data_IF_156665669752
#
_entry.id   IF_156665669752
#
_cell.length_a   1.000
_cell.length_b   1.000
_cell.length_c   1.000
_cell.angle_alpha   90.00
_cell.angle_beta   90.00
_cell.angle_gamma   90.00
#
_symmetry.space_group_name_H-M   'P 1'
#
loop_
_entity.id
_entity.type
_entity.pdbx_description
1 polymer ?
#
# COMPACT_ATOMS: atom_id res chain seq x y z
N UNK A 1 -21.30 -23.60 30.75
CA UNK A 1 -22.66 -22.84 30.21
C UNK A 1 -22.13 -21.74 28.81
N UNK A 2 -21.60 -22.12 28.08
CA UNK A 2 -22.83 -21.77 26.64
C UNK A 2 -22.95 -20.24 26.28
N UNK A 3 -21.94 -19.89 25.23
CA UNK A 3 -22.20 -18.79 24.59
C UNK A 3 -21.65 -18.63 23.21
N UNK A 4 -21.69 -20.00 22.89
CA UNK A 4 -21.77 -20.27 21.14
C UNK A 4 -23.24 -20.33 20.26
N UNK A 5 -23.17 -19.05 20.27
CA UNK A 5 -23.90 -18.76 18.26
C UNK A 5 -23.79 -17.35 18.34
N UNK A 6 -23.32 -16.88 16.78
CA UNK A 6 -23.38 -15.81 15.69
C UNK A 6 -22.78 -16.16 14.91
N UNK A 7 -22.36 -17.06 14.20
CA UNK A 7 -22.28 -16.97 13.06
C UNK A 7 -23.14 -17.01 12.24
N UNK A 8 -23.53 -15.48 11.66
CA UNK A 8 -24.33 -15.44 10.25
C UNK A 8 -23.66 -15.98 9.29
N UNK A 9 -24.08 -17.07 8.69
CA UNK A 9 -24.23 -17.57 7.49
C UNK A 9 -25.13 -16.47 6.47
N UNK A 10 -24.11 -16.13 5.69
CA UNK A 10 -25.18 -15.46 4.73
C UNK A 10 -26.22 -16.00 3.86
N UNK A 11 -27.34 -16.82 4.91
CA UNK A 11 -28.87 -16.72 3.86
C UNK A 11 -29.03 -16.41 2.96
N UNK A 12 -29.06 -16.71 1.77
CA UNK A 12 -29.94 -16.01 0.78
C UNK A 12 -31.29 -15.99 0.96
N UNK A 13 -32.33 -15.86 0.68
CA UNK A 13 -33.55 -16.19 0.61
C UNK A 13 -33.50 -17.20 -0.05
N UNK A 14 -34.14 -18.28 -0.32
CA UNK A 14 -34.59 -19.64 -0.23
C UNK A 14 -35.76 -18.97 -1.68
N UNK A 15 -35.70 -17.74 -2.45
CA UNK A 15 -36.47 -17.93 -4.09
C UNK A 15 -36.02 -19.46 -4.78
N UNK A 16 -37.45 -20.13 -4.96
CA UNK A 16 -37.39 -21.23 -5.83
C UNK A 16 -36.98 -20.96 -7.34
N UNK A 17 -35.52 -20.31 -7.74
CA UNK A 17 -35.13 -20.24 -8.77
C UNK A 17 -34.11 -20.95 -9.33
N UNK A 18 -33.82 -20.79 -10.15
CA UNK A 18 -31.75 -21.25 -10.52
C UNK A 18 -31.22 -20.12 -9.58
N UNK A 19 -29.94 -20.59 -9.02
CA UNK A 19 -28.40 -19.54 -8.80
C UNK A 19 -27.62 -18.99 -9.40
N UNK A 20 -27.89 -17.87 -9.87
CA UNK A 20 -27.32 -16.56 -10.28
C UNK A 20 -25.78 -17.30 -10.15
N UNK A 21 -25.07 -16.94 -11.49
CA UNK A 21 -23.87 -17.17 -11.30
C UNK A 21 -22.79 -16.74 -10.65
N UNK A 22 -23.37 -15.76 -9.87
CA UNK A 22 -22.55 -14.95 -8.75
C UNK A 22 -22.62 -15.91 -7.64
N UNK A 23 -24.01 -15.95 -7.34
CA UNK A 23 -24.39 -17.24 -5.80
C UNK A 23 -23.71 -18.27 -6.27
N UNK A 24 -23.25 -19.09 -7.14
CA UNK A 24 -22.35 -19.97 -7.73
C UNK A 24 -21.15 -20.16 -7.29
N UNK A 25 -20.60 -19.14 -8.13
CA UNK A 25 -19.55 -18.43 -7.21
C UNK A 25 -19.13 -18.17 -5.98
N UNK A 26 -20.29 -17.82 -5.42
CA UNK A 26 -19.78 -17.17 -3.83
C UNK A 26 -19.76 -18.67 -2.58
N UNK A 27 -20.67 -19.69 -3.41
CA UNK A 27 -21.08 -20.81 -2.78
C UNK A 27 -19.40 -21.96 -2.82
N UNK A 28 -19.11 -21.52 -4.46
CA UNK A 28 -17.91 -22.44 -4.41
C UNK A 28 -16.72 -21.43 -3.68
N UNK A 29 -16.57 -20.59 -3.31
CA UNK A 29 -15.55 -19.78 -2.46
C UNK A 29 -15.86 -19.83 -0.97
N UNK A 30 -17.03 -20.27 -0.92
CA UNK A 30 -17.03 -20.59 0.97
C UNK A 30 -16.71 -22.16 0.83
N UNK A 31 -16.48 -22.85 -0.36
CA UNK A 31 -16.43 -24.78 -0.29
C UNK A 31 -14.89 -24.19 0.11
N UNK A 32 -13.87 -23.15 -0.65
CA UNK A 32 -12.42 -23.06 -0.09
C UNK A 32 -11.88 -22.77 0.76
N UNK A 33 -12.52 -22.58 2.13
CA UNK A 33 -12.48 -21.88 3.08
C UNK A 33 -11.15 -22.50 3.87
N UNK A 34 -10.84 -23.67 3.97
CA UNK A 34 -10.02 -24.50 4.16
C UNK A 34 -8.65 -24.68 3.97
N UNK A 35 -9.17 -24.74 2.25
CA UNK A 35 -7.98 -24.85 1.30
C UNK A 35 -7.25 -23.16 1.06
N UNK A 36 -8.10 -22.04 1.27
CA UNK A 36 -7.17 -21.20 1.29
C UNK A 36 -6.07 -20.68 2.30
N UNK A 37 -6.82 -21.43 3.64
CA UNK A 37 -6.43 -21.10 5.03
C UNK A 37 -4.72 -21.82 4.84
N UNK A 38 -4.92 -23.15 4.09
CA UNK A 38 -3.49 -23.93 3.77
C UNK A 38 -2.58 -23.42 3.23
N UNK A 39 -3.31 -22.58 2.16
CA UNK A 39 -2.54 -21.97 0.78
C UNK A 39 -2.13 -20.97 1.46
N UNK A 40 -2.64 -20.55 1.99
CA UNK A 40 -1.71 -18.92 3.05
C UNK A 40 -0.87 -19.01 4.03
N UNK A 41 -0.92 -20.35 4.65
CA UNK A 41 0.24 -21.39 5.59
C UNK A 41 1.20 -21.57 5.02
N UNK A 42 0.95 -21.95 3.73
CA UNK A 42 2.23 -22.46 2.73
C UNK A 42 3.31 -21.30 1.98
N UNK A 43 2.47 -20.18 1.73
CA UNK A 43 2.78 -18.99 1.03
C UNK A 43 3.95 -18.28 2.13
N UNK A 44 3.41 -18.29 3.48
CA UNK A 44 3.93 -17.46 4.53
C UNK A 44 5.25 -18.22 5.47
N UNK A 45 5.17 -19.84 4.93
CA UNK A 45 6.49 -20.24 5.18
C UNK A 45 7.42 -20.57 4.05
N UNK A 46 7.53 -19.38 2.94
CA UNK A 46 8.32 -19.02 1.89
C UNK A 46 8.79 -17.71 2.10
N UNK A 47 9.48 -17.63 2.98
CA UNK A 47 10.17 -15.54 2.99
C UNK A 47 10.50 -15.27 1.65
N UNK A 48 9.73 -14.27 1.04
CA UNK A 48 10.29 -13.37 -0.01
C UNK A 48 10.51 -11.82 0.30
N UNK A 49 11.90 -11.73 1.11
CA UNK A 49 12.18 -10.74 1.88
C UNK A 49 13.46 -10.80 0.56
N UNK A 50 12.92 -8.85 -0.04
CA UNK A 50 14.00 -8.67 -0.64
C UNK A 50 15.42 -8.29 -0.66
N UNK A 51 16.14 -8.18 -1.28
CA UNK A 51 17.98 -8.75 -1.19
C UNK A 51 18.29 -7.53 -0.89
N UNK A 52 18.05 -6.55 -1.26
CA UNK A 52 18.40 -5.42 -0.67
C UNK A 52 17.94 -5.21 1.80
N UNK A 53 16.56 -5.88 1.74
CA UNK A 53 16.54 -6.44 2.73
C UNK A 53 17.20 -7.51 3.50
N UNK A 54 18.24 -8.19 2.90
CA UNK A 54 18.63 -8.99 3.12
C UNK A 54 18.49 -10.49 3.13
N UNK A 55 17.15 -10.71 1.90
CA UNK A 55 16.33 -12.07 1.76
C UNK A 55 16.91 -12.43 0.47
N UNK A 56 16.41 -13.53 0.05
CA UNK A 56 16.70 -14.01 -1.35
C UNK A 56 15.50 -13.80 -2.53
N UNK A 57 14.50 -12.75 -2.05
CA UNK A 57 13.44 -12.80 -3.04
C UNK A 57 12.85 -13.48 -3.32
N UNK A 58 11.95 -13.21 -4.34
CA UNK A 58 10.45 -13.95 -4.32
C UNK A 58 10.38 -15.17 -5.40
N UNK A 59 11.60 -15.48 -5.87
CA UNK A 59 11.61 -16.48 -7.05
C UNK A 59 11.00 -18.35 -6.16
N UNK A 60 11.04 -18.66 -4.69
CA UNK A 60 10.67 -19.54 -4.76
C UNK A 60 9.00 -19.43 -4.35
N UNK A 61 8.87 -18.26 -3.88
CA UNK A 61 7.09 -17.76 -3.89
C UNK A 61 6.77 -18.18 -5.10
N UNK A 62 7.05 -17.34 -6.39
CA UNK A 62 6.78 -17.69 -7.48
C UNK A 62 6.95 -18.88 -8.60
N UNK A 63 7.27 -19.91 -7.82
CA UNK A 63 7.10 -21.02 -8.38
C UNK A 63 5.56 -22.20 -7.89
N UNK A 64 5.68 -21.72 -6.87
CA UNK A 64 4.07 -21.88 -6.09
C UNK A 64 3.19 -21.63 -6.88
N UNK A 65 3.20 -20.02 -6.40
CA UNK A 65 2.43 -19.44 -7.99
C UNK A 65 1.94 -19.65 -8.87
N UNK A 66 3.40 -20.10 -10.06
CA UNK A 66 3.13 -20.57 -10.79
C UNK A 66 2.17 -21.59 -11.06
N UNK A 67 2.48 -22.63 -10.42
CA UNK A 67 2.07 -24.14 -10.21
C UNK A 67 0.31 -24.16 -9.87
N UNK A 68 0.10 -23.02 -9.37
CA UNK A 68 -1.20 -23.30 -8.43
C UNK A 68 -1.98 -22.14 -9.98
N UNK A 69 -1.60 -20.87 -10.65
CA UNK A 69 -1.78 -20.16 -11.59
C UNK A 69 -2.22 -21.52 -12.79
N UNK A 70 -1.43 -22.41 -13.12
CA UNK A 70 -1.59 -23.47 -14.41
C UNK A 70 -2.40 -24.48 -13.81
N UNK A 71 -2.70 -24.72 -13.18
CA UNK A 71 -3.76 -25.60 -12.22
C UNK A 71 -4.97 -25.37 -12.61
N UNK A 72 -5.13 -23.83 -12.44
CA UNK A 72 -6.63 -23.35 -12.31
C UNK A 72 -7.17 -22.39 -13.26
N UNK A 73 -6.63 -22.81 -14.86
CA UNK A 73 -7.37 -22.33 -15.78
C UNK A 73 -6.93 -21.27 -16.22
N UNK A 74 -5.40 -20.47 -16.13
CA UNK A 74 -5.06 -19.23 -16.23
C UNK A 74 -3.93 -19.87 -17.43
N UNK A 75 -4.33 -19.32 -18.68
CA UNK A 75 -3.54 -20.06 -20.13
C UNK A 75 -2.60 -18.98 -20.75
N UNK A 76 -2.61 -17.76 -20.49
CA UNK A 76 -1.23 -16.94 -20.82
C UNK A 76 -0.31 -16.19 -20.01
N UNK A 77 0.46 -17.11 -19.60
CA UNK A 77 1.39 -16.57 -18.49
C UNK A 77 2.29 -16.06 -18.50
N UNK A 78 3.20 -14.78 -18.20
CA UNK A 78 3.97 -14.27 -19.12
C UNK A 78 4.70 -14.30 -17.58
N UNK A 79 6.08 -14.26 -17.27
CA UNK A 79 7.33 -14.42 -16.64
C UNK A 79 7.99 -13.06 -16.91
N UNK A 80 8.25 -12.17 -16.36
CA UNK A 80 9.27 -10.73 -16.63
C UNK A 80 10.27 -11.07 -15.67
N UNK A 81 11.32 -11.03 -16.03
CA UNK A 81 12.59 -11.29 -15.41
C UNK A 81 13.03 -9.65 -14.87
N UNK A 82 12.52 -8.97 -13.92
CA UNK A 82 13.66 -7.63 -13.78
C UNK A 82 15.46 -8.30 -13.61
N UNK A 83 16.30 -7.85 -13.87
CA UNK A 83 17.41 -7.58 -13.68
C UNK A 83 17.60 -7.05 -12.14
N UNK A 84 18.34 -7.95 -11.52
CA UNK A 84 18.62 -7.72 -9.95
C UNK A 84 19.69 -8.63 -9.64
N UNK A 85 21.37 -7.72 -9.46
CA UNK A 85 22.38 -8.24 -9.40
C UNK A 85 22.49 -8.83 -7.58
N UNK A 86 21.96 -8.32 -6.93
CA UNK A 86 21.74 -8.41 -5.62
C UNK A 86 20.77 -9.39 -5.22
N UNK A 87 20.47 -10.33 -5.97
CA UNK A 87 19.18 -11.47 -5.90
C UNK A 87 20.13 -12.77 -6.57
N UNK A 88 20.07 -13.90 -5.37
CA UNK A 88 20.76 -15.23 -5.80
C UNK A 88 20.57 -15.98 -7.61
N UNK A 89 19.33 -15.06 -7.79
CA UNK A 89 19.20 -15.43 -9.48
C UNK A 89 19.37 -14.81 -10.28
N UNK A 90 20.16 -13.46 -9.93
CA UNK A 90 20.42 -12.63 -10.64
C UNK A 90 18.54 -11.73 -11.53
N UNK A 91 17.89 -12.04 -10.88
CA UNK A 91 16.26 -11.19 -11.06
C UNK A 91 15.49 -11.31 -10.39
N UNK A 92 14.76 -10.60 -10.28
CA UNK A 92 13.31 -10.34 -9.34
C UNK A 92 11.80 -10.51 -10.94
N UNK A 93 11.17 -12.36 -9.86
CA UNK A 93 10.14 -12.46 -11.12
C UNK A 93 8.60 -11.66 -11.15
N UNK A 94 7.99 -11.03 -12.02
CA UNK A 94 6.71 -10.45 -12.08
C UNK A 94 5.78 -11.55 -13.07
N UNK A 95 4.89 -11.64 -12.85
CA UNK A 95 4.22 -12.64 -13.06
C UNK A 95 2.53 -11.97 -13.79
N UNK A 96 2.81 -12.23 -14.74
CA UNK A 96 1.33 -11.82 -15.30
C UNK A 96 0.42 -12.99 -15.77
N UNK A 97 -0.78 -13.40 -15.51
CA UNK A 97 -1.28 -14.51 -15.82
C UNK A 97 -3.09 -13.68 -16.42
N UNK A 98 -3.68 -14.70 -16.90
CA UNK A 98 -5.01 -14.12 -17.72
C UNK A 98 -5.74 -15.34 -17.91
N UNK A 99 -6.69 -15.32 -17.26
CA UNK A 99 -8.31 -16.08 -17.25
C UNK A 99 -8.88 -15.12 -18.42
N UNK A 100 -8.96 -16.43 -19.62
CA UNK A 100 -9.90 -15.95 -20.59
C UNK A 100 -11.72 -15.87 -20.73
N UNK A 101 -12.00 -14.48 -20.72
CA UNK A 101 -13.26 -14.43 -20.61
C UNK A 101 -14.26 -14.24 -22.03
N UNK A 102 -15.21 -14.13 -22.67
CA UNK A 102 -15.62 -13.98 -23.53
C UNK A 102 -15.88 -12.88 -24.59
N UNK A 103 -15.05 -12.05 -23.69
CA UNK A 103 -14.25 -11.04 -24.70
C UNK A 103 -13.46 -10.32 -24.37
N UNK A 104 -12.16 -10.36 -25.03
CA UNK A 104 -10.72 -10.08 -24.71
C UNK A 104 -10.31 -8.44 -25.09
N UNK A 105 -11.57 -7.38 -25.16
CA UNK A 105 -10.99 -5.95 -25.22
C UNK A 105 -10.76 -5.30 -24.12
N UNK A 106 -11.02 -5.72 -23.08
CA UNK A 106 -10.94 -5.57 -21.36
C UNK A 106 -10.49 -6.63 -20.47
N UNK A 107 -9.61 -6.14 -19.95
CA UNK A 107 -9.33 -6.82 -18.41
C UNK A 107 -9.32 -6.39 -17.51
N UNK A 108 -9.80 -7.16 -16.64
CA UNK A 108 -9.87 -6.78 -14.96
C UNK A 108 -8.84 -7.26 -14.24
N UNK A 109 -7.84 -6.12 -14.03
CA UNK A 109 -6.71 -6.77 -13.31
C UNK A 109 -6.78 -6.62 -11.28
N UNK A 110 -6.05 -7.58 -11.09
CA UNK A 110 -5.89 -7.59 -9.26
C UNK A 110 -4.03 -7.73 -9.39
N UNK A 111 -4.19 -7.11 -8.92
CA UNK A 111 -2.52 -6.28 -8.82
C UNK A 111 -2.17 -6.76 -7.33
N UNK A 112 -0.89 -7.84 -7.07
CA UNK A 112 -0.94 -8.03 -5.56
C UNK A 112 0.97 -8.48 -5.65
N UNK A 113 1.36 -8.13 -4.29
CA UNK A 113 3.16 -8.25 -4.38
C UNK A 113 3.14 -9.77 -3.40
N UNK A 114 4.48 -9.99 -4.10
CA UNK A 114 5.13 -11.71 -3.30
C UNK A 114 5.87 -10.95 -2.34
N UNK A 115 6.40 -9.98 -2.47
CA UNK A 115 7.47 -9.65 -1.28
C UNK A 115 7.30 -9.23 0.22
N UNK A 116 7.61 -9.24 1.06
CA UNK A 116 7.07 -9.06 2.60
C UNK A 116 8.46 -8.05 2.99
N UNK A 117 7.91 -7.60 4.05
CA UNK A 117 9.51 -7.02 4.94
C UNK A 117 9.67 -7.63 5.90
N UNK A 118 11.08 -7.84 6.52
CA UNK A 118 11.46 -8.18 7.24
C UNK A 118 11.04 -8.54 8.50
N UNK A 119 10.73 -9.66 9.48
CA UNK A 119 9.91 -9.47 10.57
C UNK A 119 10.12 -8.93 11.99
N UNK A 120 10.97 -7.94 11.85
CA UNK A 120 11.62 -7.20 13.13
C UNK A 120 12.62 -7.92 13.85
N UNK A 121 11.90 -7.40 15.31
CA UNK A 121 12.89 -7.98 16.68
C UNK A 121 11.78 -9.50 16.89
N UNK A 122 12.51 -10.12 16.62
CA UNK A 122 11.98 -11.79 16.83
C UNK A 122 11.21 -12.03 18.53
N UNK A 123 11.43 -11.49 19.40
CA UNK A 123 11.20 -11.26 20.34
C UNK A 123 9.99 -11.06 21.09
N UNK A 124 9.29 -10.30 20.21
CA UNK A 124 8.16 -9.39 19.78
C UNK A 124 6.82 -10.30 19.53
N UNK A 125 7.40 -11.77 18.70
CA UNK A 125 6.29 -12.36 17.90
C UNK A 125 5.86 -12.99 19.41
N UNK A 126 4.84 -14.20 19.24
CA UNK A 126 4.38 -15.14 19.42
C UNK A 126 4.93 -16.37 19.77
N UNK A 127 5.30 -16.40 17.95
CA UNK A 127 5.65 -17.77 17.60
C UNK A 127 6.75 -17.38 16.45
N UNK A 128 6.69 -18.58 15.12
CA UNK A 128 7.75 -17.67 14.67
C UNK A 128 6.75 -17.44 13.60
N UNK A 129 7.57 -16.13 13.06
CA UNK A 129 6.74 -15.26 11.73
C UNK A 129 6.36 -16.00 10.37
N UNK A 130 7.42 -16.75 10.34
CA UNK A 130 7.05 -17.72 9.16
C UNK A 130 6.50 -18.89 8.99
N UNK A 131 6.20 -19.41 10.36
CA UNK A 131 5.36 -20.39 10.17
C UNK A 131 3.89 -20.02 10.86
N UNK A 132 3.20 -19.80 10.24
CA UNK A 132 1.49 -19.17 10.18
C UNK A 132 0.90 -20.22 11.10
N UNK A 133 0.15 -19.71 12.23
CA UNK A 133 -0.78 -20.21 12.92
C UNK A 133 -2.15 -19.87 12.78
N UNK A 134 -3.08 -20.72 12.97
CA UNK A 134 -4.54 -20.26 13.19
C UNK A 134 -5.09 -20.15 14.40
N UNK A 135 -5.78 -18.87 14.88
CA UNK A 135 -6.21 -18.74 16.50
C UNK A 135 -7.23 -17.77 15.98
N UNK A 136 -8.72 -18.24 16.53
CA UNK A 136 -9.56 -16.87 16.85
C UNK A 136 -9.90 -16.21 15.51
N UNK A 137 -10.03 -17.34 14.72
CA UNK A 137 -10.38 -16.88 12.69
C UNK A 137 -9.60 -16.34 12.60
N UNK A 138 -8.22 -15.98 13.02
CA UNK A 138 -6.80 -15.14 12.46
C UNK A 138 -5.84 -16.38 12.00
N UNK A 139 -5.63 -15.90 11.06
CA UNK A 139 -4.32 -16.78 10.76
C UNK A 139 -2.70 -15.49 10.84
N UNK A 140 -2.18 -15.80 11.63
CA UNK A 140 -0.91 -15.41 11.87
C UNK A 140 0.40 -15.57 11.60
N UNK A 141 0.90 -14.66 10.90
CA UNK A 141 2.36 -14.61 10.18
C UNK A 141 3.07 -13.47 9.60
N UNK A 142 4.18 -13.18 9.32
CA UNK A 142 4.35 -12.25 8.11
C UNK A 142 4.26 -12.23 6.78
N UNK A 143 3.44 -11.18 6.34
CA UNK A 143 2.91 -10.92 5.25
C UNK A 143 1.55 -11.49 4.73
N UNK A 144 0.76 -12.08 5.68
CA UNK A 144 -0.16 -13.00 6.21
C UNK A 144 -1.83 -12.30 5.50
N UNK A 145 -1.53 -10.49 5.93
CA UNK A 145 -2.23 -9.47 5.92
C UNK A 145 -1.40 -8.97 4.55
N UNK A 146 -0.21 -8.42 4.66
CA UNK A 146 0.44 -7.69 3.37
C UNK A 146 1.37 -8.13 2.93
N UNK A 147 0.55 -9.03 1.67
CA UNK A 147 -0.62 -8.84 0.45
C UNK A 147 -0.95 -10.19 0.22
N UNK A 148 -0.30 -11.30 1.46
CA UNK A 148 -1.14 -12.81 1.15
C UNK A 148 -2.05 -12.83 1.01
N UNK A 149 -3.28 -12.00 1.95
CA UNK A 149 -4.57 -11.97 2.10
C UNK A 149 -5.31 -11.93 0.82
N UNK A 150 -4.64 -10.53 0.15
CA UNK A 150 -5.64 -10.59 -1.27
C UNK A 150 -5.19 -11.35 -2.47
N UNK A 151 -3.72 -11.74 -2.05
CA UNK A 151 -3.39 -12.40 -3.49
C UNK A 151 -4.17 -13.88 -3.10
N UNK A 152 -4.61 -14.45 -2.45
CA UNK A 152 -5.12 -15.77 -2.18
C UNK A 152 -6.63 -15.75 -2.18
N UNK A 153 -7.01 -14.52 -1.93
CA UNK A 153 -8.31 -13.93 -2.24
C UNK A 153 -8.60 -14.22 -3.83
N UNK A 154 -7.53 -13.11 -4.37
CA UNK A 154 -8.28 -12.44 -5.91
C UNK A 154 -7.40 -14.41 -6.58
N UNK A 155 -6.72 -15.20 -5.99
CA UNK A 155 -6.53 -16.77 -6.65
C UNK A 155 -7.34 -17.27 -6.89
N UNK A 156 -8.15 -17.54 -5.62
CA UNK A 156 -9.36 -18.48 -5.50
C UNK A 156 -10.73 -17.97 -5.73
N UNK A 157 -10.71 -16.14 -6.08
CA UNK A 157 -11.68 -15.95 -6.90
C UNK A 157 -11.86 -16.51 -8.19
N UNK A 158 -10.67 -16.44 -9.37
CA UNK A 158 -10.03 -17.26 -10.50
C UNK A 158 -10.75 -18.44 -10.30
N UNK A 159 -10.12 -19.48 -9.29
CA UNK A 159 -10.60 -20.72 -8.80
C UNK A 159 -11.68 -21.16 -9.29
N UNK A 160 -12.78 -20.53 -9.05
CA UNK A 160 -14.22 -20.49 -8.74
C UNK A 160 -14.39 -20.69 -9.99
N UNK A 161 -14.47 -19.90 -10.76
CA UNK A 161 -14.77 -19.69 -12.09
C UNK A 161 -14.24 -20.69 -12.67
N UNK A 162 -12.93 -21.07 -13.03
CA UNK A 162 -12.42 -22.42 -13.58
C UNK A 162 -13.42 -23.58 -13.22
N UNK A 163 -13.50 -23.82 -11.67
CA UNK A 163 -14.08 -25.01 -11.10
C UNK A 163 -15.71 -24.80 -11.88
N UNK A 164 -16.27 -24.01 -11.67
CA UNK A 164 -17.79 -23.64 -12.13
C UNK A 164 -17.83 -23.94 -13.58
N UNK A 165 -16.57 -24.03 -14.40
CA UNK A 165 -16.65 -23.41 -15.97
C UNK A 165 -17.58 -22.31 -16.19
N UNK A 166 -17.38 -21.09 -15.42
CA UNK A 166 -17.72 -20.77 -16.30
C UNK A 166 -16.99 -19.30 -16.32
N UNK A 167 -17.24 -18.68 -17.45
CA UNK A 167 -16.37 -17.54 -18.11
C UNK A 167 -16.99 -16.16 -18.10
N UNK A 168 -16.04 -15.39 -17.31
CA UNK A 168 -16.21 -14.08 -16.86
C UNK A 168 -16.98 -13.19 -18.46
N UNK A 169 -17.47 -12.06 -18.54
CA UNK A 169 -17.67 -11.13 -19.64
C UNK A 169 -16.02 -11.07 -20.27
N UNK A 170 -15.39 -10.09 -19.37
CA UNK A 170 -13.91 -10.05 -19.65
C UNK A 170 -12.35 -10.63 -19.41
N UNK A 171 -12.11 -10.56 -19.84
CA UNK A 171 -10.72 -11.50 -19.05
C UNK A 171 -10.42 -10.98 -18.09
N UNK A 172 -10.23 -11.77 -16.71
CA UNK A 172 -9.20 -11.49 -15.80
C UNK A 172 -7.83 -12.02 -15.54
N UNK A 173 -7.71 -10.73 -15.00
CA UNK A 173 -5.87 -10.66 -15.28
C UNK A 173 -4.97 -11.03 -13.27
N UNK A 174 -4.72 -11.50 -13.12
CA UNK A 174 -3.50 -11.28 -12.28
C UNK A 174 -2.16 -11.39 -12.50
N UNK A 175 -1.90 -10.23 -11.52
CA UNK A 175 -0.69 -9.85 -11.26
C UNK A 175 -0.02 -9.76 -10.34
N UNK A 176 1.09 -10.55 -9.88
CA UNK A 176 1.91 -10.90 -8.78
C UNK A 176 3.35 -10.53 -9.31
N UNK A 177 3.57 -8.94 -8.53
CA UNK A 177 4.99 -8.26 -8.55
C UNK A 177 6.01 -8.75 -7.41
N UNK A 178 6.78 -8.48 -7.68
CA UNK A 178 8.28 -8.54 -6.69
C UNK A 178 8.16 -6.86 -6.45
N UNK A 179 9.12 -6.57 -5.12
CA UNK A 179 10.00 -5.28 -5.08
C UNK A 179 9.04 -4.33 -4.37
N UNK A 180 7.58 -4.78 -3.95
CA UNK A 180 6.68 -3.00 -3.68
C UNK A 180 7.55 -2.73 -2.60
N UNK A 181 7.75 -3.80 -1.76
CA UNK A 181 8.59 -3.12 0.15
C UNK A 181 9.61 -2.72 0.00
N UNK A 182 9.84 -1.93 -0.96
CA UNK A 182 11.77 -2.11 -1.28
C UNK A 182 11.89 -0.57 -2.22
N UNK A 183 10.12 -0.38 -2.92
CA UNK A 183 10.07 0.74 -4.05
C UNK A 183 9.77 0.28 -5.14
N UNK A 184 9.13 -0.84 -5.47
CA UNK A 184 8.87 -1.11 -6.85
C UNK A 184 9.47 -1.07 -7.96
N UNK A 185 10.58 -0.53 -7.90
CA UNK A 185 11.67 -0.35 -9.26
C UNK A 185 11.91 -1.86 -9.98
N UNK A 186 12.05 -2.33 -9.09
CA UNK A 186 12.50 -4.11 -9.84
C UNK A 186 11.16 -5.06 -9.78
N UNK A 187 9.92 -4.21 -9.60
CA UNK A 187 8.44 -4.59 -9.60
C UNK A 187 8.15 -4.48 -11.02
N UNK A 188 6.14 -3.51 -10.20
CA UNK A 188 5.41 -3.04 -11.62
C UNK A 188 5.70 -1.64 -12.19
N UNK A 189 7.10 -1.32 -11.23
CA UNK A 189 7.68 -0.02 -12.45
C UNK A 189 8.22 -0.22 -13.94
N UNK A 190 8.65 -1.31 -13.31
CA UNK A 190 9.57 -2.27 -14.65
C UNK A 190 8.65 -2.77 -15.19
N UNK A 191 7.39 -3.38 -14.96
CA UNK A 191 6.61 -4.03 -15.90
C UNK A 191 5.85 -3.23 -16.75
N UNK A 192 5.46 -1.42 -16.52
CA UNK A 192 4.88 -1.18 -16.82
C UNK A 192 5.67 -0.22 -17.73
N UNK A 193 6.87 -0.28 -17.80
CA UNK A 193 7.97 0.46 -18.98
C UNK A 193 8.75 -0.51 -19.85
N UNK A 194 8.33 -2.10 -19.62
CA UNK A 194 8.51 -2.82 -20.96
C UNK A 194 7.84 -3.96 -20.63
N UNK A 195 6.14 -3.86 -20.55
CA UNK A 195 5.13 -4.81 -20.68
C UNK A 195 4.15 -3.77 -21.30
N UNK A 196 3.37 -3.95 -22.25
CA UNK A 196 2.40 -3.40 -22.68
C UNK A 196 0.59 -4.59 -22.33
N UNK A 197 1.16 -5.12 -21.37
CA UNK A 197 0.02 -5.91 -21.13
C UNK A 197 -1.14 -5.19 -20.40
N UNK A 198 -1.11 -3.83 -19.65
CA UNK A 198 -2.18 -2.82 -19.88
C UNK A 198 -2.47 -2.06 -20.44
N UNK A 199 -3.87 -1.65 -20.68
CA UNK A 199 -4.40 -1.29 -21.49
C UNK A 199 -5.19 -0.07 -20.95
N UNK A 200 -5.54 0.79 -21.98
CA UNK A 200 -6.30 2.05 -21.31
C UNK A 200 -7.70 1.90 -20.73
N UNK A 201 -8.23 0.64 -21.28
CA UNK A 201 -9.84 0.41 -21.19
C UNK A 201 -9.75 -0.28 -19.68
N UNK A 202 -8.91 -0.97 -19.33
CA UNK A 202 -8.41 -2.33 -18.56
C UNK A 202 -8.96 -1.55 -16.92
N UNK A 203 -9.45 -2.42 -16.22
CA UNK A 203 -10.07 -2.37 -14.66
C UNK A 203 -8.99 -2.62 -13.97
N UNK A 204 -8.00 -1.77 -12.97
CA UNK A 204 -7.33 -2.33 -12.32
C UNK A 204 -7.65 -2.06 -10.92
N UNK A 205 -7.52 -3.07 -10.23
CA UNK A 205 -7.81 -3.02 -8.60
C UNK A 205 -6.22 -3.11 -8.23
N UNK A 206 -5.75 -2.33 -6.98
CA UNK A 206 -4.40 -2.97 -6.16
C UNK A 206 -5.05 -3.05 -4.91
N UNK A 207 -5.20 -4.46 -3.94
CA UNK A 207 -5.41 -4.96 -2.63
C UNK A 207 -4.47 -4.79 -1.72
N UNK A 208 -4.20 -3.39 -1.59
CA UNK A 208 -3.11 -2.97 -0.56
C UNK A 208 -3.32 -1.79 0.02
N UNK A 209 -4.51 -1.27 0.31
CA UNK A 209 -4.83 -0.31 1.01
C UNK A 209 -6.26 -0.32 0.97
N UNK A 210 -6.56 -0.51 2.25
CA UNK A 210 -8.05 -0.31 3.01
C UNK A 210 -8.28 0.25 4.24
N UNK A 211 -9.31 -0.76 5.03
CA UNK A 211 -10.03 -0.40 6.35
C UNK A 211 -10.62 -1.27 6.64
N UNK A 212 -10.91 -1.47 8.25
CA UNK A 212 -11.58 -2.37 9.01
C UNK A 212 -12.96 -2.74 8.32
N UNK A 213 -13.56 -1.90 7.87
CA UNK A 213 -15.69 -1.72 7.44
C UNK A 213 -15.08 -2.32 6.11
N UNK A 214 -13.72 -2.14 5.21
CA UNK A 214 -13.90 -2.69 3.72
C UNK A 214 -14.84 -1.53 2.68
N UNK A 215 -14.66 -0.72 3.18
CA UNK A 215 -15.74 0.73 2.95
C UNK A 215 -14.41 1.77 2.11
N UNK A 216 -13.57 1.98 2.16
CA UNK A 216 -12.21 2.95 2.04
C UNK A 216 -11.86 1.96 0.68
N UNK A 217 -12.37 3.17 -0.49
CA UNK A 217 -11.61 2.77 -1.76
C UNK A 217 -10.64 3.89 -2.00
N UNK A 218 -9.20 3.71 -2.09
CA UNK A 218 -8.15 4.52 -2.38
C UNK A 218 -8.26 5.16 -4.09
N UNK A 219 -8.32 6.60 -4.05
CA UNK A 219 -8.09 6.44 -5.33
C UNK A 219 -7.15 8.07 -5.67
N UNK A 220 -6.85 8.93 -4.53
CA UNK A 220 -5.35 9.52 -4.54
C UNK A 220 -4.66 9.57 -3.04
N UNK A 221 -3.57 9.95 -3.53
CA UNK A 221 -2.44 10.38 -2.64
C UNK A 221 -1.99 11.90 -2.44
N UNK A 222 -1.79 12.42 -1.61
CA UNK A 222 -0.92 13.33 -0.91
C UNK A 222 0.66 12.93 -1.64
N UNK A 223 1.33 14.36 -2.07
CA UNK A 223 2.74 14.61 -2.02
C UNK A 223 3.70 14.15 -0.78
N UNK A 224 4.97 13.54 -0.67
CA UNK A 224 5.62 13.27 0.29
C UNK A 224 6.51 13.87 0.22
N UNK A 225 6.88 14.92 1.17
CA UNK A 225 8.50 15.65 1.39
C UNK A 225 8.83 15.61 2.75
N UNK A 226 9.99 14.73 2.95
CA UNK A 226 10.96 14.70 4.36
C UNK A 226 11.64 16.05 3.67
N UNK A 227 12.17 16.97 4.93
CA UNK A 227 13.17 17.86 4.81
C UNK A 227 13.94 17.22 5.79
N UNK A 228 15.39 17.22 5.72
CA UNK A 228 16.16 17.79 7.02
C UNK A 228 16.79 19.51 7.23
N UNK A 229 16.50 19.49 8.07
CA UNK A 229 17.03 21.25 8.47
C UNK A 229 18.27 20.96 9.29
N UNK A 230 19.27 21.82 8.68
CA UNK A 230 20.65 22.08 9.45
C UNK A 230 20.95 23.05 9.92
N UNK A 231 20.75 23.71 11.00
CA UNK A 231 21.39 24.93 11.16
C UNK A 231 22.69 25.42 12.05
N UNK A 232 23.17 25.91 11.36
CA UNK A 232 25.03 26.33 11.47
C UNK A 232 24.62 27.20 12.14
N UNK A 233 25.38 27.67 13.44
CA UNK A 233 25.61 29.10 14.28
C UNK A 233 26.84 28.71 14.53
N UNK A 234 27.21 29.42 16.23
CA UNK A 234 28.60 29.45 16.51
C UNK A 234 28.45 28.96 17.72
N UNK A 235 29.42 27.91 18.27
CA UNK A 235 29.18 27.96 19.61
C UNK A 235 30.02 28.98 20.74
N UNK A 236 29.15 28.70 22.13
CA UNK A 236 30.09 29.24 23.20
C UNK A 236 30.00 29.35 24.42
N UNK A 237 30.42 29.68 25.48
CA UNK A 237 30.17 29.49 26.43
C UNK A 237 28.50 29.99 27.08
N UNK A 238 27.53 29.31 27.62
CA UNK A 238 26.30 30.15 27.95
C UNK A 238 26.25 31.33 28.73
N UNK A 239 27.53 31.77 29.78
CA UNK A 239 27.75 32.63 30.32
C UNK A 239 27.71 33.98 29.18
N UNK A 240 28.46 34.46 28.39
CA UNK A 240 28.44 34.99 27.04
C UNK A 240 28.54 35.02 25.45
N UNK A 241 27.25 34.96 25.80
CA UNK A 241 25.99 34.47 24.70
C UNK A 241 26.53 35.56 23.47
N UNK A 242 27.19 36.81 23.71
CA UNK A 242 27.54 37.93 22.57
C UNK A 242 29.04 37.21 21.89
N UNK A 243 29.65 36.61 21.85
CA UNK A 243 30.62 35.34 21.76
C UNK A 243 30.32 34.26 20.71
N UNK A 244 28.98 33.81 20.81
CA UNK A 244 28.36 32.99 20.16
C UNK A 244 27.28 33.30 19.35
N UNK A 245 26.50 32.61 18.29
CA UNK A 245 25.58 32.14 17.30
C UNK A 245 24.80 31.35 17.56
N UNK A 246 23.58 31.59 18.45
CA UNK A 246 22.76 30.06 19.20
C UNK A 246 21.82 29.35 17.89
N UNK A 247 22.56 28.75 17.10
CA UNK A 247 21.93 27.67 16.50
C UNK A 247 20.31 26.72 17.21
N UNK A 248 20.62 26.54 18.01
CA UNK A 248 19.14 25.72 18.94
C UNK A 248 17.87 27.32 18.50
N UNK A 249 18.14 28.26 19.05
CA UNK A 249 17.43 29.12 19.39
C UNK A 249 16.94 29.81 18.02
N UNK A 250 17.64 29.44 16.64
CA UNK A 250 17.01 30.08 15.39
C UNK A 250 16.54 28.82 14.82
N UNK A 251 16.88 27.82 14.84
CA UNK A 251 16.36 26.60 14.82
C UNK A 251 14.37 26.35 15.46
N UNK A 252 14.57 26.46 16.09
CA UNK A 252 13.26 27.03 17.15
C UNK A 252 11.72 27.99 16.95
N UNK A 253 12.88 28.95 16.63
CA UNK A 253 11.81 30.62 15.21
C UNK A 253 11.70 29.72 14.03
N UNK A 254 12.94 28.72 13.44
CA UNK A 254 12.26 28.29 12.14
C UNK A 254 11.07 27.35 12.43
N UNK A 255 11.21 26.79 13.20
CA UNK A 255 10.13 25.92 13.48
C UNK A 255 9.07 26.46 13.87
N UNK A 256 8.84 27.55 14.71
CA UNK A 256 7.45 28.19 14.82
C UNK A 256 6.95 29.25 13.59
N UNK A 257 8.00 29.74 12.56
CA UNK A 257 7.65 30.45 11.28
C UNK A 257 7.27 29.49 10.68
N UNK A 258 7.89 27.83 10.01
CA UNK A 258 7.06 26.97 9.25
C UNK A 258 5.78 26.65 9.68
N UNK A 259 5.12 26.97 11.20
CA UNK A 259 3.96 26.71 11.39
C UNK A 259 3.20 27.50 10.21
N UNK A 260 3.31 28.59 9.71
CA UNK A 260 2.58 29.19 8.66
C UNK A 260 2.14 28.90 7.34
N UNK A 261 3.05 27.73 7.35
CA UNK A 261 2.83 27.07 5.88
C UNK A 261 1.42 26.48 5.54
N UNK A 262 1.01 26.55 7.30
CA UNK A 262 -0.90 26.14 7.00
C UNK A 262 -1.65 27.55 6.71
N UNK A 263 -1.17 28.46 6.81
CA UNK A 263 -1.81 29.55 6.24
C UNK A 263 -1.38 29.83 4.90
N UNK A 264 -0.35 29.51 4.50
CA UNK A 264 0.50 29.74 3.00
C UNK A 264 -0.65 28.34 1.97
N UNK A 265 -0.83 27.42 2.25
CA UNK A 265 -2.05 26.27 1.55
C UNK A 265 -2.85 25.97 2.60
N UNK A 266 -3.66 27.03 2.43
CA UNK A 266 -5.32 26.89 3.61
C UNK A 266 -6.13 26.06 2.95
N UNK A 267 -6.06 25.47 1.50
CA UNK A 267 -6.62 24.71 0.91
C UNK A 267 -7.58 23.65 1.47
N UNK A 268 -8.93 23.02 1.66
CA UNK A 268 -9.15 21.73 1.90
C UNK A 268 -9.54 20.96 0.76
N UNK A 269 -9.34 19.66 0.94
CA UNK A 269 -10.05 18.67 -0.06
C UNK A 269 -10.37 17.37 0.89
N UNK A 270 -11.64 17.55 0.58
CA UNK A 270 -12.63 16.68 1.41
C UNK A 270 -12.62 15.68 0.82
N UNK A 271 -11.67 15.02 -0.17
CA UNK A 271 -11.21 13.57 -0.78
C UNK A 271 -10.18 13.02 0.62
N UNK A 272 -9.18 13.75 1.16
CA UNK A 272 -8.51 12.93 2.07
C UNK A 272 -9.15 13.47 3.39
N UNK A 273 -8.29 12.61 4.85
CA UNK A 273 -8.56 12.30 5.80
C UNK A 273 -7.64 12.84 6.45
N UNK A 274 -7.08 14.35 6.92
CA UNK A 274 -7.39 15.30 7.44
C UNK A 274 -7.35 15.68 6.03
N UNK A 275 -8.38 16.50 5.85
CA UNK A 275 -8.53 17.64 4.20
C UNK A 275 -8.04 18.67 4.12
N UNK A 276 -6.69 18.44 4.81
CA UNK A 276 -5.61 19.89 4.24
C UNK A 276 -4.44 19.49 4.01
N UNK A 277 -3.07 20.08 3.80
CA UNK A 277 -1.76 19.79 3.54
C UNK A 277 -1.26 19.38 5.03
N UNK A 278 -0.64 18.84 5.47
CA UNK A 278 0.31 18.67 6.49
C UNK A 278 1.79 19.28 6.51
N UNK A 279 2.35 19.90 7.57
CA UNK A 279 3.90 20.04 7.97
C UNK A 279 4.18 20.08 9.12
N UNK A 280 4.65 19.04 9.93
CA UNK A 280 4.88 18.11 10.80
C UNK A 280 6.52 18.65 11.31
N UNK A 281 7.16 19.00 12.38
CA UNK A 281 8.52 18.58 13.02
C UNK A 281 8.19 17.29 13.66
N UNK A 282 8.86 16.72 12.96
CA UNK A 282 8.30 15.40 13.69
C UNK A 282 9.56 14.86 14.44
N UNK A 283 11.14 15.34 14.11
CA UNK A 283 12.36 14.33 14.56
C UNK A 283 13.20 15.29 14.97
N UNK A 284 14.37 15.88 16.26
CA UNK A 284 15.36 16.43 16.31
C UNK A 284 16.68 15.75 16.73
N UNK A 285 17.90 15.56 16.51
CA UNK A 285 18.91 15.38 16.84
C UNK A 285 19.51 16.26 17.75
N UNK A 286 20.43 15.50 18.80
CA UNK A 286 21.41 16.08 19.76
C UNK A 286 22.20 17.16 19.27
N UNK A 287 21.85 18.02 20.39
CA UNK A 287 22.88 19.16 19.40
C UNK A 287 24.42 19.14 20.56
N UNK A 288 24.46 19.81 21.98
CA UNK A 288 25.86 20.11 22.51
C UNK A 288 24.91 18.86 24.12
N UNK A 289 26.28 18.06 24.41
CA UNK A 289 26.04 17.35 25.58
C UNK A 289 25.96 18.24 26.97
N UNK A 290 26.31 19.39 27.47
CA UNK A 290 26.04 20.11 28.50
C UNK A 290 24.99 21.26 28.46
N UNK A 291 24.56 21.83 29.43
CA UNK A 291 23.77 22.54 29.67
C UNK A 291 24.51 23.86 29.33
N UNK A 292 25.61 24.04 29.46
CA UNK A 292 25.83 25.39 30.24
C UNK A 292 27.13 25.96 28.42
N UNK A 293 26.80 25.37 27.58
CA UNK A 293 27.29 25.54 25.91
C UNK A 293 26.14 26.22 25.15
N UNK A 294 26.46 27.36 24.32
CA UNK A 294 25.31 27.43 22.84
C UNK A 294 25.64 26.87 21.77
N UNK A 295 24.85 26.20 21.38
CA UNK A 295 25.26 25.29 20.43
C UNK A 295 25.21 26.10 19.27
N UNK A 296 26.39 25.42 18.60
CA UNK A 296 26.93 25.99 16.84
C UNK A 296 25.89 25.20 15.92
N UNK A 297 25.22 23.70 16.04
CA UNK A 297 25.13 23.24 15.16
C UNK A 297 23.44 23.08 16.09
N UNK A 298 22.19 23.13 15.72
CA UNK A 298 21.21 22.39 15.15
C UNK A 298 20.49 21.62 13.97
N UNK A 299 20.43 20.53 14.07
CA UNK A 299 19.15 19.67 13.57
C UNK A 299 18.00 19.13 13.94
N UNK A 300 16.74 19.39 12.76
CA UNK A 300 15.73 18.72 12.86
C UNK A 300 14.72 18.24 11.57
N UNK A 301 14.04 16.97 11.62
CA UNK A 301 12.96 16.92 10.45
C UNK A 301 11.81 17.47 9.85
N UNK A 302 11.08 17.54 9.07
CA UNK A 302 9.80 17.71 9.06
C UNK A 302 9.43 17.01 7.94
N UNK A 303 8.24 16.09 8.24
CA UNK A 303 7.01 15.34 7.54
C UNK A 303 6.35 16.59 6.93
N UNK A 304 6.20 16.78 5.55
CA UNK A 304 4.85 17.23 4.91
C UNK A 304 4.17 16.29 4.11
N UNK A 305 2.74 16.24 4.17
CA UNK A 305 2.07 15.64 3.36
C UNK A 305 1.07 16.84 2.45
N UNK A 306 1.18 16.80 1.15
CA UNK A 306 0.84 18.10 0.59
C UNK A 306 -0.39 17.59 -0.40
N UNK A 307 -1.51 18.40 -0.37
CA UNK A 307 -2.35 18.44 -1.26
C UNK A 307 -2.13 18.24 -2.97
N UNK A 308 -2.96 17.88 -3.48
CA UNK A 308 -2.21 17.00 -5.00
C UNK A 308 -2.42 18.52 -5.47
N UNK A 309 -3.19 19.11 -5.52
CA UNK A 309 -3.15 21.10 -6.02
C UNK A 309 -2.15 21.70 -5.63
N UNK A 310 -0.97 21.41 -4.53
CA UNK A 310 0.02 22.14 -4.84
C UNK A 310 1.01 21.37 -5.21
N UNK A 311 2.16 22.30 -5.47
CA UNK A 311 3.14 21.24 -6.19
C UNK A 311 4.49 21.22 -4.93
N UNK A 312 5.18 20.36 -5.10
CA UNK A 312 6.52 20.33 -4.19
C UNK A 312 7.46 21.35 -3.93
N UNK A 313 7.57 21.92 -5.28
CA UNK A 313 8.07 23.27 -5.63
C UNK A 313 7.40 24.69 -4.78
N UNK A 314 6.50 24.75 -5.14
CA UNK A 314 5.77 25.79 -4.03
C UNK A 314 6.13 25.70 -3.25
N UNK A 315 5.93 24.41 -2.31
CA UNK A 315 6.41 24.24 -0.76
C UNK A 315 7.52 24.46 -0.60
N UNK A 316 8.16 24.25 -1.34
CA UNK A 316 10.45 24.51 -1.03
C UNK A 316 10.37 25.70 -1.28
N UNK A 317 9.90 26.73 -2.34
CA UNK A 317 9.99 27.91 -2.51
C UNK A 317 9.43 28.53 -1.15
N UNK A 318 8.33 27.91 -0.74
CA UNK A 318 7.95 29.05 0.65
C UNK A 318 8.88 28.57 1.59
N UNK A 319 9.50 27.37 2.12
CA UNK A 319 10.32 27.15 2.78
C UNK A 319 11.24 28.09 2.90
N UNK A 320 12.11 28.40 1.86
CA UNK A 320 13.42 28.69 1.40
C UNK A 320 13.30 30.25 1.78
N UNK A 321 11.90 30.74 1.73
CA UNK A 321 11.90 32.40 2.14
C UNK A 321 11.74 32.42 3.46
N UNK A 322 11.20 31.64 3.95
CA UNK A 322 11.00 31.46 5.42
C UNK A 322 12.63 31.21 6.02
N UNK A 323 13.37 30.10 5.79
CA UNK A 323 14.76 30.03 6.09
C UNK A 323 15.77 31.64 5.69
N UNK A 324 15.86 31.97 4.65
CA UNK A 324 16.10 33.31 4.42
C UNK A 324 15.94 34.17 5.50
N UNK A 325 14.43 34.49 5.75
CA UNK A 325 14.41 35.12 6.69
C UNK A 325 15.05 34.98 8.26
N UNK A 326 15.08 33.79 8.64
CA UNK A 326 15.26 33.30 9.74
C UNK A 326 16.97 33.40 9.53
N UNK A 327 17.46 33.11 8.92
CA UNK A 327 19.44 33.73 8.47
C UNK A 327 19.52 35.16 8.73
N UNK A 328 18.91 35.72 8.28
CA UNK A 328 19.13 37.16 8.58
C UNK A 328 18.94 37.51 10.07
N UNK A 329 17.82 37.31 10.12
CA UNK A 329 17.59 38.07 11.58
C UNK A 329 18.67 37.35 12.60
N UNK A 330 19.11 36.00 12.74
CA UNK A 330 19.63 35.28 13.29
C UNK A 330 21.28 34.91 13.56
N UNK A 331 21.86 35.50 12.40
CA UNK A 331 23.20 35.23 11.90
C UNK A 331 23.75 34.11 11.64
N UNK A 332 22.70 33.28 11.34
CA UNK A 332 23.07 31.61 10.84
C UNK A 332 22.85 31.38 9.73
N UNK A 333 23.43 29.97 9.23
CA UNK A 333 22.89 29.25 7.94
C UNK A 333 22.42 28.29 7.92
N UNK A 334 21.24 27.85 7.28
CA UNK A 334 20.28 26.99 7.18
C UNK A 334 20.79 26.28 6.04
N UNK A 335 20.62 24.62 6.04
CA UNK A 335 20.99 23.82 5.00
C UNK A 335 19.69 22.72 5.14
N UNK A 336 18.96 23.02 4.01
CA UNK A 336 17.95 21.83 3.73
C UNK A 336 18.32 20.46 2.77
N UNK A 337 18.21 19.76 3.36
CA UNK A 337 18.02 18.47 2.90
C UNK A 337 16.91 17.60 2.16
N UNK A 338 16.83 17.04 0.92
CA UNK A 338 15.50 16.33 0.84
C UNK A 338 15.94 15.13 1.07
N UNK A 339 15.38 14.56 2.60
CA UNK A 339 15.80 13.33 2.55
C UNK A 339 14.56 11.91 2.04
N UNK A 340 13.05 12.47 1.69
CA UNK A 340 12.65 11.91 0.57
C UNK A 340 11.37 12.53 0.04
N UNK A 341 11.05 12.20 -1.16
CA UNK A 341 10.62 13.37 -2.05
C UNK A 341 9.70 12.24 -3.29
N UNK A 342 8.45 12.13 -3.22
CA UNK A 342 7.42 11.98 -4.07
C UNK A 342 6.30 13.23 -4.18
N UNK A 343 5.98 13.40 -5.58
CA UNK A 343 4.89 13.56 -5.93
C UNK A 343 3.83 13.34 -6.22
N UNK A 344 2.85 13.48 -5.91
CA UNK A 344 1.30 12.87 -6.11
C UNK A 344 1.07 12.31 -7.32
N UNK A 345 0.43 11.04 -7.85
CA UNK A 345 0.21 10.83 -9.00
C UNK A 345 -1.19 11.60 -8.87
N UNK A 346 -1.38 11.82 -10.32
CA UNK A 346 -3.02 12.09 -10.78
C UNK A 346 -4.01 11.43 -9.92
N UNK A 347 -5.03 11.87 -9.59
CA UNK A 347 -6.06 10.89 -9.63
C UNK A 347 -7.07 10.17 -9.88
N UNK A 348 -7.43 8.88 -9.58
CA UNK A 348 -8.51 7.73 -10.23
C UNK A 348 -10.16 8.71 -9.97
N UNK A 349 -10.40 9.17 -10.97
CA UNK A 349 -11.93 9.37 -11.01
C UNK A 349 -12.60 8.53 -9.86
N UNK A 350 -13.74 9.41 -8.76
CA UNK A 350 -14.71 8.71 -8.09
C UNK A 350 -15.57 8.55 -8.93
N UNK A 351 -15.80 8.60 -10.24
CA UNK A 351 -16.96 8.19 -11.55
C UNK A 351 -16.07 7.04 -12.14
N UNK A 352 -14.77 6.61 -11.98
CA UNK A 352 -13.84 5.94 -13.13
C UNK A 352 -14.78 4.10 -13.03
N UNK A 353 -14.92 3.50 -14.09
CA UNK A 353 -15.50 2.43 -13.98
C UNK A 353 -14.76 1.23 -12.67
N UNK A 354 -13.68 1.56 -12.59
CA UNK A 354 -13.20 0.34 -11.41
C UNK A 354 -13.45 0.92 -9.85
N UNK A 355 -13.62 2.63 -10.15
CA UNK A 355 -14.49 2.42 -8.23
C UNK A 355 -15.97 2.06 -8.25
N UNK A 356 -16.58 2.77 -9.84
CA UNK A 356 -18.33 2.05 -9.35
C UNK A 356 -18.07 0.54 -9.67
N UNK A 357 -17.55 -0.14 -10.33
CA UNK A 357 -17.56 -1.73 -9.65
C UNK A 357 -16.82 -2.15 -8.61
N UNK A 358 -16.27 -1.47 -8.11
CA UNK A 358 -15.58 -1.69 -6.30
C UNK A 358 -17.13 -1.14 -5.72
N UNK A 359 -17.68 -0.26 -5.92
CA UNK A 359 -18.82 0.61 -4.91
C UNK A 359 -19.90 -0.85 -4.96
N UNK A 360 -20.11 -1.09 -6.11
CA UNK A 360 -21.04 -2.11 -6.54
C UNK A 360 -20.78 -3.54 -5.53
N UNK A 361 -19.77 -4.12 -6.09
CA UNK A 361 -19.24 -5.35 -5.23
C UNK A 361 -19.61 -4.90 -3.36
N UNK A 362 -18.23 -4.17 -2.83
CA UNK A 362 -18.80 -3.68 -1.31
C UNK A 362 -20.25 -3.74 -1.22
N UNK A 363 -21.05 -3.02 -1.78
CA UNK A 363 -22.61 -3.20 -1.41
C UNK A 363 -23.03 -4.40 -1.36
N UNK A 364 -22.74 -5.01 -2.13
CA UNK A 364 -23.84 -6.49 -2.89
C UNK A 364 -22.73 -7.54 -1.60
N UNK A 365 -21.96 -7.69 -1.47
CA UNK A 365 -20.73 -8.35 -0.43
C UNK A 365 -21.09 -8.23 0.99
N UNK A 366 -20.50 -6.46 1.00
CA UNK A 366 -20.73 -6.47 2.64
C UNK A 366 -21.59 -5.72 3.14
N UNK A 367 -22.94 -5.68 2.66
CA UNK A 367 -23.81 -4.78 2.59
C UNK A 367 -23.66 -3.17 2.91
N UNK A 368 -22.31 -2.67 2.65
CA UNK A 368 -21.92 -1.25 3.03
C UNK A 368 -22.16 -0.42 1.62
N UNK A 369 -22.14 0.62 2.17
CA UNK A 369 -21.34 2.01 0.73
C UNK A 369 -20.04 2.08 0.67
N UNK A 370 -19.43 1.75 -0.56
CA UNK A 370 -18.16 1.94 -0.60
C UNK A 370 -17.93 3.41 -1.03
N UNK A 371 -16.31 4.34 -0.17
CA UNK A 371 -16.24 5.75 -0.35
C UNK A 371 -15.00 5.81 -1.15
N UNK A 372 -15.05 6.31 -2.21
CA UNK A 372 -13.87 7.02 -2.78
C UNK A 372 -12.89 7.88 -1.94
N UNK A 373 -11.71 7.67 -1.29
CA UNK A 373 -10.97 8.46 -0.85
C UNK A 373 -9.28 8.28 -0.99
N UNK A 374 -9.22 10.09 -0.45
CA UNK A 374 -7.67 9.96 -0.92
C UNK A 374 -7.01 10.18 0.56
N UNK A 375 -5.72 9.35 0.46
CA UNK A 375 -4.62 8.79 1.77
C UNK A 375 -3.69 10.24 1.54
N UNK A 376 -2.90 10.13 3.30
CA UNK A 376 -2.00 11.09 3.31
C UNK A 376 -0.57 9.91 2.76
N UNK A 377 -0.66 8.70 2.27
CA UNK A 377 0.61 7.91 2.15
C UNK A 377 0.86 7.47 0.77
N UNK A 378 1.65 6.60 -0.01
CA UNK A 378 1.83 6.74 -0.76
C UNK A 378 1.73 4.69 -1.11
N UNK A 379 0.61 4.52 -2.47
CA UNK A 379 0.42 3.00 -2.60
C UNK A 379 1.25 2.62 -4.04
N UNK A 380 0.96 1.60 -4.62
CA UNK A 380 1.54 0.82 -5.87
C UNK A 380 0.29 1.59 -7.02
N UNK A 381 -0.29 1.87 -6.91
CA UNK A 381 -1.46 2.27 -7.57
C UNK A 381 -1.11 3.56 -7.91
N UNK A 382 -0.10 4.55 -6.99
CA UNK A 382 0.44 6.06 -7.65
C UNK A 382 1.22 5.38 -8.75
N UNK A 383 1.92 4.30 -9.15
CA UNK A 383 3.08 3.90 -10.31
C UNK A 383 1.90 3.73 -11.99
N UNK A 384 0.67 2.96 -11.79
CA UNK A 384 0.02 2.75 -12.76
C UNK A 384 -0.66 4.37 -12.99
N UNK A 385 -1.35 5.22 -12.25
CA UNK A 385 -2.04 6.74 -12.64
C UNK A 385 -0.70 7.42 -12.56
N UNK A 386 0.24 7.78 -12.68
CA UNK A 386 1.58 8.33 -13.53
C UNK A 386 2.03 7.79 -14.83
N UNK A 387 1.32 6.22 -15.31
CA UNK A 387 1.49 5.53 -16.46
C UNK A 387 0.49 6.07 -16.99
N UNK A 388 -0.90 6.54 -16.76
CA UNK A 388 -2.29 7.18 -16.91
C UNK A 388 -3.02 5.74 -17.13
N UNK A 389 -2.70 5.53 -16.10
CA UNK A 389 -4.09 4.03 -16.23
C UNK A 389 -5.31 4.73 -14.80
N UNK A 390 -6.38 3.96 -14.94
CA UNK A 390 -6.83 4.67 -13.90
C UNK A 390 -7.19 3.16 -13.16
N UNK A 391 -6.75 3.37 -11.72
CA UNK A 391 -6.40 2.20 -10.86
C UNK A 391 -6.99 2.81 -9.28
N UNK A 392 -7.62 1.48 -8.71
CA UNK A 392 -7.97 1.87 -7.36
C UNK A 392 -7.62 0.99 -6.43
N UNK A 393 -6.91 1.62 -5.10
CA UNK A 393 -6.58 0.76 -4.20
C UNK A 393 -7.92 0.24 -3.38
N UNK A 394 -7.91 -1.15 -3.13
CA UNK A 394 -9.14 -1.61 -2.06
C UNK A 394 -9.01 -2.82 -1.53
N UNK A 395 -8.91 -3.01 -0.11
CA UNK A 395 -9.08 -4.13 0.46
C UNK A 395 -10.09 -4.24 1.55
N UNK A 396 -10.11 -5.53 2.71
CA UNK A 396 -10.56 -5.35 3.86
C UNK A 396 -10.03 -5.35 4.79
N UNK A 397 -8.74 -4.65 5.62
CA UNK A 397 -8.05 -4.62 6.08
C UNK A 397 -7.86 -4.78 8.04
N UNK A 398 -6.91 -4.73 8.69
CA UNK A 398 -7.06 -4.51 9.92
C UNK A 398 -5.97 -3.86 10.26
N UNK A 399 -5.11 -3.46 9.25
CA UNK A 399 -3.57 -2.47 9.57
C UNK A 399 -2.65 -3.16 10.72
N UNK A 400 -2.53 -4.52 10.35
CA UNK A 400 -1.76 -4.93 11.09
C UNK A 400 -0.50 -5.29 10.16
N UNK A 401 -0.27 -4.82 8.96
CA UNK A 401 0.73 -4.72 8.56
C UNK A 401 2.36 -4.38 8.84
N UNK A 402 3.49 -4.92 8.74
CA UNK A 402 4.75 -4.53 9.25
C UNK A 402 4.83 -4.71 10.29
N UNK A 403 3.48 -5.21 11.68
CA UNK A 403 3.42 -5.20 12.70
C UNK A 403 4.05 -6.50 13.47
N UNK A 404 4.89 -6.71 14.41
CA UNK A 404 4.89 -8.10 15.00
C UNK A 404 3.04 -8.83 15.32
N UNK A 405 3.50 -10.11 15.31
CA UNK A 405 2.00 -10.78 15.33
C UNK A 405 1.20 -10.17 14.10
N UNK A 406 1.55 -9.89 13.49
CA UNK A 406 0.33 -9.24 11.92
C UNK A 406 -0.36 -10.67 11.77
N UNK A 407 -1.48 -10.51 11.02
CA UNK A 407 -2.29 -11.19 11.09
C UNK A 407 -3.46 -10.50 9.78
N UNK A 408 -4.06 -12.04 9.13
CA UNK A 408 -5.06 -11.51 8.38
C UNK A 408 -6.49 -12.26 9.43
N UNK A 409 -7.28 -11.79 8.71
CA UNK A 409 -9.11 -12.45 8.98
C UNK A 409 -9.55 -12.99 7.95
N UNK A 410 -9.77 -14.38 8.15
CA UNK A 410 -9.90 -15.33 7.90
C UNK A 410 -11.33 -15.16 6.60
N UNK A 411 -12.28 -14.41 7.36
CA UNK A 411 -13.60 -14.41 7.33
C UNK A 411 -13.16 -12.92 6.43
N UNK A 412 -12.41 -11.92 6.17
CA UNK A 412 -11.96 -11.20 5.29
C UNK A 412 -11.07 -11.60 4.40
N UNK A 413 -10.69 -12.12 4.20
CA UNK A 413 -9.92 -12.59 2.84
C UNK A 413 -10.86 -14.20 2.26
N UNK A 414 -11.93 -14.41 2.72
CA UNK A 414 -12.84 -14.74 1.97
C UNK A 414 -14.25 -13.85 1.51
N UNK A 415 -14.22 -12.59 2.15
CA UNK A 415 -15.38 -11.75 1.75
C UNK A 415 -14.36 -10.94 0.42
N UNK A 416 -13.46 -10.87 0.80
CA UNK A 416 -12.54 -10.22 -0.58
C UNK A 416 -12.48 -10.98 -1.70
N UNK A 417 -12.19 -12.29 -1.31
CA UNK A 417 -12.77 -12.92 -2.81
C UNK A 417 -14.21 -13.01 -3.56
N UNK A 418 -14.58 -13.11 -2.28
CA UNK A 418 -16.78 -12.49 -3.14
C UNK A 418 -16.52 -11.27 -3.66
N UNK A 419 -15.60 -10.20 -3.32
CA UNK A 419 -15.68 -8.38 -3.88
C UNK A 419 -14.69 -8.88 -5.19
N UNK A 420 -13.70 -9.72 -5.61
CA UNK A 420 -12.85 -10.02 -6.98
C UNK A 420 -13.64 -10.75 -7.28
N UNK A 421 -14.50 -11.86 -7.20
CA UNK A 421 -15.51 -12.84 -7.98
C UNK A 421 -16.46 -11.98 -8.76
N UNK A 422 -17.60 -10.58 -7.62
CA UNK A 422 -18.31 -10.13 -8.52
C UNK A 422 -17.68 -8.76 -9.19
N UNK A 423 -16.71 -8.18 -9.18
CA UNK A 423 -15.88 -7.60 -9.94
C UNK A 423 -15.55 -7.77 -11.50
N UNK A 424 -15.49 -9.49 -11.47
CA UNK A 424 -14.50 -10.53 -12.93
C UNK A 424 -16.20 -10.51 -13.45
N UNK A 425 -17.37 -10.65 -12.93
CA UNK A 425 -18.78 -10.42 -13.75
C UNK A 425 -19.09 -9.31 -13.87
N UNK A 426 -18.70 -8.14 -14.03
CA UNK A 426 -18.97 -6.51 -14.50
C UNK A 426 -19.26 -7.06 -16.05
N UNK A 427 -20.12 -6.37 -16.68
CA UNK A 427 -21.13 -6.44 -17.92
C UNK A 427 -19.92 -4.75 -18.70
#
# INVERSE_FOLDING_TARGET
MSCLKLMGTLSFPQKGGPMTELEKIISRIDSFRDEMIDFQIQLCAIPAIAPASGGEGEVKKAEILLDFLKKNGLSSIDVIKTPDLDAPTDYRPNILALYKGKDSSKTIWVMTHMDIVPPGELAQWKGDPFKAWVEGGKIYGRGVEDNQQDMVASLYAVKAFHEEGLKPNYDIGIALVADEETGSEKGIDYVLSHSHAFRKQDLIVVPDAGNEEGTMIEVAEKSLLWLKFRTEGKQAHGSTPEKGINSFRAASFLVTELNKLYNTFPDKDPLFDPPISTFEPTKKESNVPNINTIPGEDVFYMDSRILPRYTIEEVIKSINTTTTKIEKEFKVKIFLEETQKAPAAPPTSADAPVVQALKNAIKDIYKKDGKATGIGGGTVAALFRRANFEAACWAKLDETAHQPNEYCIIDNMMGDAKVFAHIFLQE
#
